data_IF_705920565008
#
_entry.id   IF_705920565008
#
_cell.length_a   1.000
_cell.length_b   1.000
_cell.length_c   1.000
_cell.angle_alpha   90.00
_cell.angle_beta   90.00
_cell.angle_gamma   90.00
#
_symmetry.space_group_name_H-M   'P 1'
#
loop_
_entity.id
_entity.type
_entity.pdbx_description
1 polymer ?
#
# COMPACT_ATOMS: atom_id res chain seq x y z
N UNK A 1 0.33 -20.13 20.83
CA UNK A 1 -0.20 -21.24 21.61
C UNK A 1 0.99 -21.70 22.37
N UNK A 2 0.02 -22.35 23.46
CA UNK A 2 1.14 -23.17 24.35
C UNK A 2 2.00 -22.29 25.68
N UNK A 3 1.45 -21.45 25.89
CA UNK A 3 1.54 -20.20 26.54
C UNK A 3 1.57 -20.80 28.00
N UNK A 4 0.63 -22.11 28.67
CA UNK A 4 0.22 -21.62 29.32
C UNK A 4 -0.88 -20.77 30.54
N UNK A 5 -1.25 -20.56 31.47
CA UNK A 5 -1.68 -19.61 32.38
C UNK A 5 -1.29 -19.92 33.70
N UNK A 6 -1.62 -18.67 34.71
CA UNK A 6 -1.76 -18.53 35.90
C UNK A 6 -2.92 -18.09 36.56
N UNK A 7 -3.99 -19.02 37.12
CA UNK A 7 -5.13 -19.06 37.54
C UNK A 7 -6.03 -18.98 35.83
N UNK A 8 -6.68 -17.28 35.52
CA UNK A 8 -7.70 -17.67 34.58
C UNK A 8 -6.37 -16.77 33.49
N UNK A 9 -5.78 -16.22 34.04
CA UNK A 9 -4.69 -14.69 33.98
C UNK A 9 -3.52 -15.57 32.64
N UNK A 10 -2.98 -14.64 31.92
CA UNK A 10 -1.83 -15.29 31.31
C UNK A 10 -0.57 -15.36 32.10
N UNK A 11 -0.10 -16.22 32.05
CA UNK A 11 1.36 -16.19 32.33
C UNK A 11 2.23 -14.74 32.52
N UNK A 12 3.06 -14.36 32.94
CA UNK A 12 3.77 -12.84 33.16
C UNK A 12 4.85 -12.75 32.02
N UNK A 13 5.39 -14.21 31.72
CA UNK A 13 6.39 -13.89 30.24
C UNK A 13 5.68 -13.84 28.91
N UNK A 14 4.06 -14.19 29.24
CA UNK A 14 3.61 -14.28 27.69
C UNK A 14 2.69 -12.25 28.07
N UNK A 15 3.04 -12.14 28.87
CA UNK A 15 1.85 -10.93 28.82
C UNK A 15 2.87 -9.71 28.34
N UNK A 16 3.97 -9.85 29.06
CA UNK A 16 5.58 -9.35 28.77
C UNK A 16 6.09 -9.13 27.08
N UNK A 17 6.07 -10.45 26.64
CA UNK A 17 6.58 -10.08 25.29
C UNK A 17 5.22 -9.78 24.31
N UNK A 18 3.71 -10.12 24.83
CA UNK A 18 2.77 -9.63 23.63
C UNK A 18 2.55 -8.13 24.07
N UNK A 19 3.48 -7.39 25.12
CA UNK A 19 3.56 -5.35 25.10
C UNK A 19 4.36 -5.37 24.57
N UNK A 20 5.62 -6.33 24.75
CA UNK A 20 6.78 -6.06 23.47
C UNK A 20 6.39 -5.49 22.04
N UNK A 21 5.62 -6.65 21.52
CA UNK A 21 5.20 -6.92 20.00
C UNK A 21 4.22 -6.12 20.16
N UNK A 22 3.39 -5.27 20.89
CA UNK A 22 2.47 -4.25 21.03
C UNK A 22 3.10 -3.10 20.19
N UNK A 23 4.31 -2.84 21.43
CA UNK A 23 4.97 -1.33 21.34
C UNK A 23 5.93 -1.41 19.64
N UNK A 24 6.58 -2.43 19.13
CA UNK A 24 6.80 -2.32 18.09
C UNK A 24 5.88 -1.99 16.75
N UNK A 25 4.90 -2.77 17.07
CA UNK A 25 3.23 -2.93 16.14
C UNK A 25 2.53 -1.48 16.31
N UNK A 26 2.93 -0.70 17.25
CA UNK A 26 2.32 1.09 16.97
C UNK A 26 3.46 2.01 16.11
N UNK A 27 4.64 1.49 16.35
CA UNK A 27 5.53 2.38 15.78
C UNK A 27 5.34 2.08 14.03
N UNK A 28 5.11 1.08 13.60
CA UNK A 28 4.66 0.52 12.26
C UNK A 28 3.85 0.74 11.71
N UNK A 29 2.92 1.83 12.26
CA UNK A 29 1.66 2.31 11.72
C UNK A 29 2.05 3.74 11.22
N UNK A 30 3.21 4.09 12.04
CA UNK A 30 3.11 5.66 11.73
C UNK A 30 4.59 6.00 10.59
N UNK A 31 5.28 4.83 10.37
CA UNK A 31 6.22 4.42 9.54
C UNK A 31 5.95 4.85 8.27
N UNK A 32 7.03 5.50 7.34
CA UNK A 32 6.47 6.18 5.89
C UNK A 32 7.52 5.48 4.89
N UNK A 33 7.15 5.53 4.06
CA UNK A 33 7.95 4.84 2.56
C UNK A 33 8.92 6.18 2.47
N UNK A 34 10.51 6.67 2.63
CA UNK A 34 11.28 7.60 1.67
C UNK A 34 10.63 7.51 0.40
N UNK A 35 10.56 9.08 0.24
CA UNK A 35 10.56 9.26 -1.42
C UNK A 35 11.84 8.67 -2.16
N UNK A 36 13.06 9.27 -1.84
CA UNK A 36 13.99 8.37 -1.99
C UNK A 36 14.15 7.11 -2.92
N UNK A 37 13.16 5.94 -1.85
CA UNK A 37 12.69 4.42 -2.11
C UNK A 37 12.18 4.25 -3.51
N UNK A 38 10.95 5.39 -3.84
CA UNK A 38 10.08 5.61 -4.55
C UNK A 38 10.66 5.56 -5.81
N UNK A 39 11.29 6.51 -5.77
CA UNK A 39 12.60 7.04 -7.03
C UNK A 39 13.93 5.92 -7.52
N UNK A 40 14.07 5.42 -6.42
CA UNK A 40 14.86 4.22 -7.00
C UNK A 40 14.01 2.95 -7.88
N UNK A 41 13.40 3.18 -7.29
CA UNK A 41 12.10 1.45 -7.50
C UNK A 41 11.79 2.69 -10.02
N UNK A 42 12.03 3.52 -9.97
CA UNK A 42 11.64 4.23 -10.98
C UNK A 42 10.34 4.34 -11.09
N UNK A 43 9.48 4.58 -9.80
CA UNK A 43 7.93 4.41 -10.18
C UNK A 43 7.73 6.49 -10.12
N UNK A 44 6.70 6.91 -10.61
CA UNK A 44 6.02 8.02 -10.70
C UNK A 44 5.22 7.79 -9.04
N UNK A 45 5.82 8.81 -8.39
CA UNK A 45 4.99 9.13 -6.90
C UNK A 45 4.03 10.26 -6.74
N UNK A 46 2.64 9.70 -6.59
CA UNK A 46 1.63 10.48 -6.75
C UNK A 46 1.52 10.30 -5.26
N UNK A 47 -0.09 11.39 -5.13
CA UNK A 47 -0.12 11.70 -4.03
C UNK A 47 -2.14 11.51 -3.52
N UNK A 48 -2.52 11.33 -3.03
CA UNK A 48 -3.73 11.67 -2.18
C UNK A 48 -4.14 13.07 -1.84
N UNK A 49 -5.30 13.29 -1.62
CA UNK A 49 -5.80 14.74 -1.06
C UNK A 49 -5.38 14.46 0.73
N UNK A 50 -4.40 13.75 1.23
CA UNK A 50 -4.27 13.74 2.43
C UNK A 50 -2.88 14.22 2.70
N UNK A 51 -2.77 15.25 3.33
CA UNK A 51 -1.85 16.33 4.02
C UNK A 51 -0.52 15.08 4.82
N UNK A 52 -0.57 14.17 5.49
CA UNK A 52 0.48 13.55 6.73
C UNK A 52 -0.48 12.36 6.75
N UNK A 53 0.46 11.20 7.70
CA UNK A 53 0.11 10.37 8.08
C UNK A 53 -1.17 10.38 9.58
N UNK A 54 -0.58 11.82 10.74
CA UNK A 54 -1.96 11.78 11.05
C UNK A 54 -3.16 12.17 10.57
N UNK A 55 -3.50 12.77 9.37
CA UNK A 55 -4.88 13.10 8.79
C UNK A 55 -5.43 11.83 7.95
N UNK A 56 -3.99 10.93 7.31
CA UNK A 56 -4.54 9.99 6.85
C UNK A 56 -4.99 8.71 8.19
N UNK A 57 -5.02 8.23 8.92
CA UNK A 57 -5.14 7.55 10.12
C UNK A 57 -6.78 8.10 10.42
N UNK A 58 -7.12 9.56 10.08
CA UNK A 58 -8.37 9.84 11.08
C UNK A 58 -9.47 10.32 9.53
N UNK A 59 -8.90 10.31 8.50
CA UNK A 59 -9.74 11.09 7.14
C UNK A 59 -9.62 9.85 5.93
N UNK A 60 -10.70 9.17 6.19
CA UNK A 60 -10.26 7.87 4.86
C UNK A 60 -11.21 8.24 3.72
N UNK A 61 -11.86 9.94 3.80
CA UNK A 61 -12.64 10.10 2.89
C UNK A 61 -11.91 10.85 1.69
N UNK A 62 -10.50 11.64 2.60
CA UNK A 62 -9.70 11.98 1.16
C UNK A 62 -8.59 11.03 1.07
N UNK A 63 -8.28 10.10 1.49
CA UNK A 63 -7.37 8.96 0.75
C UNK A 63 -7.85 8.03 -0.19
N UNK A 64 -9.64 8.46 -0.32
CA UNK A 64 -9.74 7.66 -1.14
C UNK A 64 -10.07 8.80 -2.77
N UNK A 65 -9.29 9.80 -2.58
CA UNK A 65 -9.26 10.95 -3.43
C UNK A 65 -7.56 11.31 -3.78
N UNK A 66 -7.43 11.42 -5.25
CA UNK A 66 -6.32 11.53 -5.73
C UNK A 66 -6.05 13.67 -5.29
N UNK A 67 -5.07 14.44 -5.42
CA UNK A 67 -5.28 15.37 -5.18
C UNK A 67 -5.13 15.88 -7.23
N UNK A 68 -5.40 17.27 -7.07
CA UNK A 68 -5.83 17.54 -8.43
C UNK A 68 -4.68 17.59 -9.33
N UNK A 69 -3.39 17.61 -8.39
CA UNK A 69 -1.75 17.96 -9.30
C UNK A 69 -1.58 16.29 -9.64
N UNK A 70 -2.37 15.30 -8.80
CA UNK A 70 -1.63 14.01 -9.03
C UNK A 70 -2.50 13.48 -10.06
N UNK A 71 -3.88 14.29 -10.02
CA UNK A 71 -4.95 13.95 -11.49
C UNK A 71 -4.25 14.37 -12.56
N UNK A 72 -3.40 15.67 -12.76
CA UNK A 72 -2.61 15.97 -14.28
C UNK A 72 -1.24 15.32 -14.44
N UNK A 73 -0.36 14.79 -13.09
CA UNK A 73 0.27 14.23 -13.49
C UNK A 73 0.38 13.08 -14.23
N UNK A 74 -1.01 11.96 -13.58
CA UNK A 74 -1.53 11.11 -14.30
C UNK A 74 -1.80 10.98 -15.35
N UNK A 75 -2.57 12.37 -15.99
CA UNK A 75 -3.08 12.40 -17.55
C UNK A 75 -1.73 12.43 -18.23
N UNK A 76 -0.62 12.80 -17.68
CA UNK A 76 0.92 13.22 -18.28
C UNK A 76 1.59 12.45 -19.00
N UNK A 77 1.46 11.73 -17.94
CA UNK A 77 3.12 10.78 -17.92
C UNK A 77 2.25 9.17 -18.31
N UNK A 78 0.87 8.77 -17.88
CA UNK A 78 0.70 7.87 -17.74
C UNK A 78 -0.08 7.05 -18.70
N UNK A 79 -0.29 5.78 -19.54
CA UNK A 79 -0.74 5.69 -20.79
C UNK A 79 -2.23 5.64 -20.08
N UNK A 80 -2.95 6.20 -21.52
CA UNK A 80 -4.63 6.04 -21.42
C UNK A 80 -5.12 4.94 -22.02
N UNK A 81 -6.50 4.15 -21.39
CA UNK A 81 -6.67 3.23 -21.51
C UNK A 81 -6.05 1.94 -22.13
N UNK A 82 -5.35 1.46 -20.67
CA UNK A 82 -4.89 0.16 -20.77
C UNK A 82 -5.84 -0.86 -20.79
N UNK A 83 -5.28 -2.25 -20.58
CA UNK A 83 -6.22 -3.39 -20.14
C UNK A 83 -5.75 -3.75 -18.89
N UNK A 84 -4.73 -3.36 -18.12
CA UNK A 84 -4.38 -3.69 -17.09
C UNK A 84 -3.64 -2.51 -16.50
N UNK A 85 -3.83 -2.26 -15.40
CA UNK A 85 -3.10 -0.73 -14.79
C UNK A 85 -2.87 -1.05 -12.93
N UNK A 86 -1.40 -1.21 -12.84
CA UNK A 86 -1.08 -1.69 -12.09
C UNK A 86 -0.57 -0.09 -10.79
N UNK A 87 -1.11 -0.02 -9.41
CA UNK A 87 -0.96 1.22 -8.09
C UNK A 87 -0.47 0.18 -7.57
N UNK A 88 0.42 1.15 -6.86
CA UNK A 88 1.14 0.66 -5.60
C UNK A 88 0.91 1.75 -4.45
N UNK A 89 0.67 1.24 -3.39
CA UNK A 89 0.00 2.30 -1.93
C UNK A 89 0.49 1.87 -0.79
N UNK A 90 1.26 2.50 0.09
CA UNK A 90 1.75 2.82 1.38
C UNK A 90 0.62 2.18 2.41
N UNK A 91 -0.69 2.38 1.98
CA UNK A 91 -1.72 2.14 2.87
C UNK A 91 -1.55 2.42 4.34
N UNK A 92 -1.51 1.58 4.88
CA UNK A 92 -1.93 1.67 6.77
C UNK A 92 0.08 1.07 7.10
N UNK A 93 0.92 0.29 6.47
CA UNK A 93 2.30 0.15 6.48
C UNK A 93 3.28 0.28 5.74
N UNK A 94 4.01 0.76 5.94
CA UNK A 94 5.73 0.63 4.96
C UNK A 94 5.83 -0.40 4.67
N UNK A 95 6.10 -1.16 5.68
CA UNK A 95 6.94 -2.46 5.77
C UNK A 95 6.78 -3.49 4.66
N UNK A 96 5.41 -3.80 3.91
CA UNK A 96 4.79 -4.77 3.84
C UNK A 96 5.42 -3.83 1.79
N UNK A 97 5.19 -3.20 1.21
CA UNK A 97 5.43 -2.90 -0.01
C UNK A 97 7.02 -3.26 0.44
N UNK A 98 7.73 -2.17 1.13
CA UNK A 98 8.96 -2.29 0.67
C UNK A 98 9.81 -3.79 1.23
N UNK A 99 9.58 -4.86 1.73
CA UNK A 99 9.94 -6.10 1.74
C UNK A 99 9.41 -7.09 0.85
N UNK A 100 8.26 -6.56 -0.05
CA UNK A 100 7.81 -7.71 -1.25
C UNK A 100 7.75 -7.04 -2.49
N UNK A 101 7.98 -5.77 -2.67
CA UNK A 101 7.92 -5.05 -3.94
C UNK A 101 8.95 -5.52 -5.04
N UNK A 102 10.17 -6.13 -4.58
CA UNK A 102 11.00 -6.47 -5.52
C UNK A 102 10.44 -8.26 -6.20
N UNK A 103 10.22 -8.75 -5.46
CA UNK A 103 9.28 -10.42 -5.57
C UNK A 103 8.18 -10.48 -6.35
N UNK A 104 6.99 -9.02 -6.09
CA UNK A 104 5.87 -9.27 -6.53
C UNK A 104 5.60 -8.19 -7.91
N UNK A 105 6.17 -6.83 -8.17
CA UNK A 105 5.77 -6.52 -9.26
C UNK A 105 6.72 -6.82 -10.60
N UNK A 106 7.94 -6.51 -10.64
CA UNK A 106 8.70 -7.14 -11.48
C UNK A 106 7.75 -8.66 -12.47
N UNK A 107 7.89 -9.30 -11.47
CA UNK A 107 7.05 -10.82 -12.11
C UNK A 107 5.90 -10.50 -12.57
N UNK A 108 5.26 -9.36 -12.19
CA UNK A 108 3.44 -9.48 -12.41
C UNK A 108 3.69 -8.58 -13.43
N UNK A 109 4.34 -8.04 -14.04
CA UNK A 109 4.54 -7.16 -14.87
C UNK A 109 4.90 -7.33 -16.32
N UNK A 110 6.08 -8.13 -15.99
CA UNK A 110 6.01 -9.34 -16.98
C UNK A 110 5.45 -10.43 -17.29
N UNK A 111 4.68 -10.89 -16.20
CA UNK A 111 3.46 -12.04 -17.19
C UNK A 111 2.38 -11.44 -17.24
N UNK A 112 1.92 -9.89 -17.32
CA UNK A 112 0.92 -9.13 -18.01
C UNK A 112 1.35 -8.91 -19.12
N UNK A 113 2.67 -8.55 -19.45
CA UNK A 113 3.17 -8.42 -20.54
C UNK A 113 3.40 -9.52 -21.43
N UNK A 114 3.53 -10.79 -20.89
CA UNK A 114 3.76 -12.16 -21.93
C UNK A 114 2.16 -12.61 -22.38
N UNK A 115 1.45 -12.48 -21.39
CA UNK A 115 -0.16 -12.53 -21.86
C UNK A 115 -0.49 -11.65 -23.07
N UNK A 116 0.01 -10.42 -23.85
CA UNK A 116 -0.21 -9.72 -24.87
C UNK A 116 -1.41 -8.90 -24.38
N UNK A 117 -1.44 -8.63 -22.82
CA UNK A 117 -1.90 -7.28 -22.33
C UNK A 117 -1.33 -5.99 -22.50
N UNK A 118 -2.40 -4.83 -22.33
CA UNK A 118 -1.70 -3.57 -22.68
C UNK A 118 -1.60 -2.75 -21.36
N UNK A 119 -0.27 -3.43 -20.90
CA UNK A 119 0.03 -3.14 -19.64
C UNK A 119 -0.13 -1.25 -19.03
N UNK A 120 -0.57 -0.81 -18.78
CA UNK A 120 -0.53 1.02 -18.23
C UNK A 120 1.01 0.75 -17.11
N UNK A 121 1.22 2.29 -16.92
CA UNK A 121 2.37 2.88 -16.31
C UNK A 121 2.88 2.80 -14.84
N UNK A 122 3.21 1.29 -14.67
CA UNK A 122 2.96 1.65 -12.50
C UNK A 122 3.25 2.93 -12.25
N UNK A 123 2.63 3.45 -10.81
CA UNK A 123 3.00 4.38 -10.37
C UNK A 123 2.57 3.84 -8.47
N UNK A 124 2.90 4.73 -7.38
CA UNK A 124 3.23 4.70 -6.32
C UNK A 124 1.98 6.29 -6.12
N UNK A 125 1.08 5.58 -5.28
CA UNK A 125 0.06 6.53 -4.50
C UNK A 125 0.66 6.46 -2.88
N UNK A 126 0.67 7.86 -2.75
CA UNK A 126 1.15 7.96 -0.98
C UNK A 126 -0.33 8.29 -0.45
N UNK A 127 -0.46 7.90 0.57
CA UNK A 127 -1.90 7.87 1.64
C UNK A 127 -3.01 7.32 0.58
N UNK A 128 -3.03 6.28 -0.15
CA UNK A 128 -3.96 5.74 -0.76
C UNK A 128 -4.68 4.86 0.41
N UNK A 129 -6.27 4.58 -0.41
CA UNK A 129 -6.79 4.16 0.31
C UNK A 129 -7.62 3.14 -1.01
N UNK A 130 -8.35 1.83 -0.92
CA UNK A 130 -8.74 0.96 -1.78
C UNK A 130 -9.21 1.48 -2.63
N UNK A 131 -10.48 2.13 -2.36
CA UNK A 131 -11.54 3.15 -3.53
C UNK A 131 -10.93 4.11 -4.17
N UNK A 132 -9.65 4.47 -3.88
CA UNK A 132 -8.79 5.56 -4.75
C UNK A 132 -8.43 4.92 -6.06
N UNK A 133 -8.72 3.72 -6.48
CA UNK A 133 -8.46 2.92 -7.93
C UNK A 133 -9.75 2.98 -8.27
N UNK A 134 -10.78 3.40 -8.00
CA UNK A 134 -12.21 3.88 -8.67
C UNK A 134 -11.67 4.82 -9.37
N UNK A 135 -11.46 6.01 -9.38
CA UNK A 135 -11.17 6.96 -9.63
C UNK A 135 -9.44 6.87 -11.07
N UNK A 136 -8.67 6.00 -10.06
CA UNK A 136 -7.74 6.18 -11.05
C UNK A 136 -8.02 4.98 -12.52
N UNK A 137 -8.89 4.33 -12.57
CA UNK A 137 -9.60 3.37 -13.31
C UNK A 137 -10.26 4.74 -14.23
N UNK A 138 -11.30 5.66 -13.95
CA UNK A 138 -12.00 6.81 -14.31
C UNK A 138 -11.10 7.64 -15.01
N UNK A 139 -10.44 7.95 -14.50
CA UNK A 139 -8.76 8.92 -15.09
C UNK A 139 -7.93 8.17 -16.38
N UNK A 140 -7.56 6.69 -16.17
CA UNK A 140 -6.76 6.59 -17.21
C UNK A 140 -7.70 5.64 -18.20
N UNK A 141 -9.03 5.36 -17.67
CA UNK A 141 -9.84 4.24 -18.78
C UNK A 141 -9.43 3.29 -18.61
N UNK A 142 -8.77 2.78 -17.31
CA UNK A 142 -8.40 1.32 -17.33
C UNK A 142 -9.33 0.42 -17.65
N UNK A 143 -9.31 -0.70 -18.15
CA UNK A 143 -10.33 -2.11 -17.70
C UNK A 143 -10.51 -2.91 -16.83
N UNK A 144 -8.98 -2.76 -16.07
CA UNK A 144 -8.33 -3.59 -14.87
C UNK A 144 -7.75 -2.84 -14.10
N UNK A 145 -8.11 -2.47 -12.88
CA UNK A 145 -6.73 -1.73 -11.65
C UNK A 145 -6.54 -2.57 -11.21
N UNK A 146 -5.35 -2.79 -10.84
CA UNK A 146 -4.88 -3.93 -9.52
C UNK A 146 -4.29 -2.99 -8.87
N UNK A 147 -4.72 -2.65 -7.37
CA UNK A 147 -3.94 -2.45 -6.24
C UNK A 147 -3.68 -3.21 -5.38
N UNK A 148 -1.82 -2.95 -5.40
CA UNK A 148 -1.44 -3.76 -4.37
C UNK A 148 -0.98 -2.80 -3.12
N UNK A 149 -1.87 -2.68 -1.79
CA UNK A 149 -1.74 -1.97 -0.74
C UNK A 149 -1.54 -2.73 0.57
N UNK A 150 -1.23 -2.36 1.33
CA UNK A 150 -0.51 -2.42 2.70
C UNK A 150 -2.43 -2.74 3.42
N UNK A 151 -2.03 -4.19 4.28
CA UNK A 151 -3.25 -3.69 5.49
C UNK A 151 -2.62 -3.41 6.50
N UNK A 152 -3.50 -3.68 7.48
CA UNK A 152 -3.25 -2.86 9.15
C UNK A 152 -2.47 -4.17 9.96
N UNK A 153 -1.20 -3.31 10.65
CA UNK A 153 -0.13 -4.24 11.15
C UNK A 153 -0.78 -5.04 12.42
N UNK A 154 -0.19 -6.36 12.46
CA UNK A 154 -0.56 -7.47 12.71
C UNK A 154 0.42 -7.13 14.13
N UNK A 155 0.37 -8.14 15.34
CA UNK A 155 0.83 -7.84 16.49
C UNK A 155 2.16 -8.04 16.23
N UNK A 156 2.54 -9.30 15.24
CA UNK A 156 4.27 -9.58 15.05
C UNK A 156 4.41 -9.46 14.04
N UNK A 157 3.44 -9.30 13.03
CA UNK A 157 4.02 -9.10 11.46
C UNK A 157 3.53 -7.67 10.69
N UNK A 158 4.47 -7.30 10.13
CA UNK A 158 3.70 -5.80 9.83
C UNK A 158 4.26 -5.99 7.75
N UNK A 159 4.44 -6.68 7.68
CA UNK A 159 5.04 -7.59 5.86
C UNK A 159 3.33 -7.91 4.58
N UNK A 160 2.73 -7.74 5.43
CA UNK A 160 1.58 -8.31 4.71
C UNK A 160 0.80 -7.61 4.09
N UNK A 161 0.79 -7.99 2.40
CA UNK A 161 0.36 -7.17 1.14
C UNK A 161 -1.08 -7.59 1.26
N UNK A 162 -1.69 -6.77 0.54
CA UNK A 162 -3.37 -7.38 0.01
C UNK A 162 -3.05 -6.61 -1.59
N UNK A 163 -4.40 -7.75 -2.19
CA UNK A 163 -4.31 -7.01 -3.28
C UNK A 163 -5.87 -6.87 -3.47
N UNK A 164 -6.15 -5.59 -4.69
CA UNK A 164 -7.51 -5.00 -4.72
C UNK A 164 -7.63 -5.07 -6.47
N UNK A 165 -8.89 -5.46 -6.57
CA UNK A 165 -9.14 -5.54 -8.52
C UNK A 165 -10.81 -5.86 -8.65
#
# INVERSE_FOLDING_TARGET
VCTGRAGPRPRTLALLRFLADHSRSKDTVLKEVPEAWVKAQGLLEVRSEISDKNRYLTRPDLGRRLSPEAIDALKAQCVMDPDVQVVVSDGLSTDAITANYEEILPPLLAGLKQAGLKVGTPFFVRYGRVKIEDQIGEILGAKVVILLVDERPGLGKSESLSCYA
#
